data_IF_124363950251
#
_entry.id   IF_124363950251
#
_cell.length_a   1.000
_cell.length_b   1.000
_cell.length_c   1.000
_cell.angle_alpha   90.00
_cell.angle_beta   90.00
_cell.angle_gamma   90.00
#
_symmetry.space_group_name_H-M   'P 1'
#
loop_
_entity.id
_entity.type
_entity.pdbx_description
1 polymer ?
#
# COMPACT_ATOMS: atom_id res chain seq x y z
N UNK A 1 -34.83 -4.50 42.51
CA UNK A 1 -35.66 -5.11 41.50
C UNK A 1 -35.64 -4.03 40.43
N UNK A 2 -35.22 -3.98 39.48
CA UNK A 2 -35.65 -3.23 38.34
C UNK A 2 -35.34 -3.30 36.94
N UNK A 3 -36.52 -4.26 36.45
CA UNK A 3 -36.95 -4.37 34.51
C UNK A 3 -35.85 -4.36 33.78
N UNK A 4 -35.65 -6.01 33.32
CA UNK A 4 -35.20 -6.93 32.13
C UNK A 4 -35.88 -5.48 31.29
N UNK A 5 -34.92 -5.50 30.14
CA UNK A 5 -35.31 -5.07 28.59
C UNK A 5 -35.42 -5.90 27.54
N UNK A 6 -36.28 -6.55 27.09
CA UNK A 6 -36.47 -7.34 26.18
C UNK A 6 -35.69 -6.95 24.67
N UNK A 7 -34.76 -7.35 23.85
CA UNK A 7 -34.18 -6.87 22.45
C UNK A 7 -35.36 -7.82 21.69
N UNK A 8 -36.17 -7.47 20.84
CA UNK A 8 -36.50 -8.13 19.89
C UNK A 8 -35.90 -7.83 18.72
N UNK A 9 -35.59 -8.69 17.80
CA UNK A 9 -35.06 -8.90 17.08
C UNK A 9 -35.73 -9.62 15.67
N UNK A 10 -35.72 -8.26 14.81
CA UNK A 10 -36.93 -8.38 13.55
C UNK A 10 -35.51 -8.71 12.78
N UNK A 11 -35.73 -10.10 12.47
CA UNK A 11 -35.09 -10.48 10.79
C UNK A 11 -35.25 -10.38 10.00
N UNK A 12 -34.75 -9.13 8.70
CA UNK A 12 -35.44 -9.17 7.67
C UNK A 12 -34.21 -10.11 6.84
N UNK A 13 -35.00 -10.98 5.72
CA UNK A 13 -34.30 -12.25 4.80
C UNK A 13 -34.64 -11.18 4.18
N UNK A 14 -33.43 -10.68 2.71
CA UNK A 14 -33.75 -10.49 1.65
C UNK A 14 -33.29 -11.62 0.76
N UNK A 15 -34.26 -11.94 -0.08
CA UNK A 15 -34.14 -13.26 -1.16
C UNK A 15 -33.00 -12.18 -2.35
N UNK A 16 -32.26 -12.91 -2.23
CA UNK A 16 -31.31 -12.09 -3.72
C UNK A 16 -31.66 -12.88 -4.76
N UNK A 17 -32.36 -13.16 -5.82
CA UNK A 17 -32.59 -13.97 -7.35
C UNK A 17 -31.19 -13.30 -7.64
N UNK A 18 -30.96 -14.51 -8.00
CA UNK A 18 -29.24 -14.76 -9.14
C UNK A 18 -30.39 -14.37 -10.72
N UNK A 19 -29.76 -13.54 -11.43
CA UNK A 19 -30.13 -13.69 -12.79
C UNK A 19 -28.88 -14.18 -13.45
N UNK A 20 -28.91 -15.50 -13.97
CA UNK A 20 -27.98 -16.12 -14.77
C UNK A 20 -28.24 -15.30 -16.11
N UNK A 21 -27.06 -14.88 -16.10
CA UNK A 21 -26.91 -13.71 -17.41
C UNK A 21 -26.00 -14.90 -18.19
N UNK A 22 -26.72 -15.40 -19.00
CA UNK A 22 -25.59 -16.90 -20.44
C UNK A 22 -24.68 -15.44 -21.11
N UNK A 23 -23.10 -15.69 -20.68
CA UNK A 23 -22.05 -15.34 -21.29
C UNK A 23 -22.07 -16.38 -22.62
N UNK A 24 -22.13 -15.70 -23.95
CA UNK A 24 -22.13 -15.89 -25.02
C UNK A 24 -20.49 -16.23 -25.68
N UNK A 25 -19.97 -17.10 -25.54
CA UNK A 25 -18.26 -17.23 -25.93
C UNK A 25 -18.29 -16.81 -27.43
N UNK A 26 -18.37 -15.29 -27.77
CA UNK A 26 -17.33 -15.01 -29.14
C UNK A 26 -16.28 -15.65 -29.47
N UNK A 27 -15.89 -16.40 -29.99
CA UNK A 27 -15.28 -16.88 -30.44
C UNK A 27 -14.21 -15.93 -31.43
N UNK A 28 -12.97 -15.16 -31.11
CA UNK A 28 -12.33 -14.54 -31.58
C UNK A 28 -11.38 -14.96 -32.60
N UNK A 29 -11.58 -14.94 -33.39
CA UNK A 29 -10.92 -15.27 -34.81
C UNK A 29 -9.38 -14.45 -34.80
N UNK A 30 -8.45 -15.15 -34.94
CA UNK A 30 -6.92 -14.99 -34.87
C UNK A 30 -6.72 -13.56 -35.45
N UNK A 31 -5.93 -12.54 -34.42
CA UNK A 31 -5.13 -11.42 -34.97
C UNK A 31 -4.24 -11.25 -33.80
N UNK A 32 -2.66 -11.47 -34.68
CA UNK A 32 -1.62 -11.69 -33.95
C UNK A 32 -1.09 -10.01 -33.69
N UNK A 33 -2.19 -9.45 -33.21
CA UNK A 33 -2.02 -7.49 -33.29
C UNK A 33 -2.41 -7.22 -31.71
N UNK A 34 -2.86 -7.82 -30.91
CA UNK A 34 -3.16 -7.66 -29.71
C UNK A 34 -2.49 -8.02 -28.38
N UNK A 35 -1.32 -8.16 -28.66
CA UNK A 35 0.22 -8.05 -27.99
C UNK A 35 0.54 -6.74 -28.09
N UNK A 36 -0.40 -5.61 -28.36
CA UNK A 36 0.98 -4.32 -28.96
C UNK A 36 -0.25 -3.43 -27.59
N UNK A 37 -1.42 -3.87 -27.40
CA UNK A 37 -2.13 -2.91 -26.49
C UNK A 37 -1.76 -3.13 -24.69
N UNK A 38 -0.43 -3.96 -24.34
CA UNK A 38 0.00 -4.10 -22.64
C UNK A 38 1.58 -3.59 -23.15
N UNK A 39 2.13 -3.05 -21.84
CA UNK A 39 3.31 -2.06 -22.39
C UNK A 39 4.30 -3.12 -22.24
N UNK A 40 4.57 -3.99 -23.70
CA UNK A 40 5.93 -4.73 -23.38
C UNK A 40 7.22 -4.18 -23.25
N UNK A 41 7.68 -3.67 -21.90
CA UNK A 41 8.71 -3.14 -21.59
C UNK A 41 9.88 -4.33 -22.15
N UNK A 42 9.92 -4.41 -23.23
CA UNK A 42 11.13 -4.93 -24.10
C UNK A 42 12.06 -3.63 -24.46
N UNK A 43 13.35 -2.88 -23.26
CA UNK A 43 14.20 -2.46 -23.44
C UNK A 43 15.51 -2.93 -24.19
N UNK A 44 14.67 -2.70 -25.31
CA UNK A 44 15.82 -2.97 -26.40
C UNK A 44 17.41 -2.03 -26.11
N UNK A 45 18.16 -2.08 -25.46
CA UNK A 45 19.49 -1.33 -25.35
C UNK A 45 20.38 -1.40 -26.70
N UNK A 46 20.50 -1.11 -28.24
CA UNK A 46 21.14 -1.30 -28.74
C UNK A 46 22.44 -0.35 -29.07
N UNK A 47 23.30 -0.50 -28.48
CA UNK A 47 24.73 -0.33 -28.75
C UNK A 47 25.16 0.53 -30.21
N UNK A 48 24.84 1.77 -30.64
CA UNK A 48 24.87 1.78 -31.90
C UNK A 48 26.27 2.01 -32.00
N UNK A 49 27.28 1.89 -32.68
CA UNK A 49 28.04 2.56 -32.84
C UNK A 49 29.85 2.20 -32.36
N UNK A 50 30.56 0.47 -31.79
CA UNK A 50 31.02 0.61 -31.54
C UNK A 50 31.24 -1.32 -31.73
N UNK A 51 32.27 -1.60 -32.32
CA UNK A 51 33.02 -3.53 -32.40
C UNK A 51 33.69 -3.66 -31.26
N UNK A 52 33.36 -3.80 -29.85
CA UNK A 52 34.04 -3.99 -28.74
C UNK A 52 34.38 -5.88 -29.29
N UNK A 53 35.10 -6.38 -28.60
CA UNK A 53 35.70 -7.05 -28.91
C UNK A 53 35.28 -8.45 -27.70
N UNK A 54 33.85 -8.73 -27.47
CA UNK A 54 33.32 -9.48 -26.13
C UNK A 54 32.56 -8.46 -25.70
N UNK A 55 32.03 -8.71 -24.30
CA UNK A 55 31.51 -7.90 -23.09
C UNK A 55 32.17 -6.76 -22.24
N UNK A 56 32.83 -6.39 -23.04
CA UNK A 56 34.30 -5.12 -22.08
C UNK A 56 34.48 -4.35 -22.65
N UNK A 57 33.44 -3.01 -22.28
CA UNK A 57 33.86 -1.29 -22.40
C UNK A 57 34.66 -0.75 -21.67
N UNK A 58 35.90 -0.57 -22.61
CA UNK A 58 36.39 0.51 -21.88
C UNK A 58 36.44 1.95 -21.69
N UNK A 59 35.41 2.92 -21.63
CA UNK A 59 35.21 4.22 -21.86
C UNK A 59 33.64 4.93 -21.13
N UNK A 60 33.02 5.82 -21.18
CA UNK A 60 32.07 6.75 -20.91
C UNK A 60 30.80 6.08 -22.27
N UNK A 61 30.26 5.49 -21.89
CA UNK A 61 29.37 4.42 -22.73
C UNK A 61 27.86 5.77 -22.88
N UNK A 62 27.60 6.57 -24.13
CA UNK A 62 26.82 7.46 -24.48
C UNK A 62 26.01 6.54 -25.06
N UNK A 63 24.63 5.88 -24.44
CA UNK A 63 24.15 4.82 -24.43
C UNK A 63 22.95 5.66 -25.17
N UNK A 64 23.21 5.92 -26.05
CA UNK A 64 21.55 6.58 -26.79
C UNK A 64 20.28 5.29 -27.03
N UNK A 65 19.86 5.36 -25.76
CA UNK A 65 18.34 4.44 -25.63
C UNK A 65 17.16 5.46 -26.44
N UNK A 66 17.46 4.97 -27.33
CA UNK A 66 15.70 5.52 -27.78
C UNK A 66 14.73 4.96 -27.41
N UNK A 67 14.38 5.89 -26.54
CA UNK A 67 13.38 5.64 -25.28
C UNK A 67 12.29 6.25 -26.46
N UNK A 68 11.79 4.97 -27.36
CA UNK A 68 10.49 5.26 -27.81
C UNK A 68 9.05 5.26 -26.72
N UNK A 69 9.90 5.25 -25.56
CA UNK A 69 8.79 6.49 -24.49
C UNK A 69 9.50 7.91 -25.08
N UNK A 70 8.12 8.44 -25.96
CA UNK A 70 8.07 9.86 -25.55
C UNK A 70 7.37 10.21 -24.19
N UNK A 71 8.81 10.43 -23.85
CA UNK A 71 8.79 11.19 -22.34
C UNK A 71 7.11 12.04 -22.96
N UNK A 72 5.95 11.73 -22.88
CA UNK A 72 4.53 12.24 -22.67
C UNK A 72 5.14 13.75 -21.33
N UNK A 73 5.30 14.38 -21.74
CA UNK A 73 5.26 15.80 -21.00
C UNK A 73 4.25 15.36 -19.91
N UNK A 74 4.62 15.17 -19.07
CA UNK A 74 4.06 14.83 -17.17
C UNK A 74 2.73 14.50 -17.67
N UNK A 75 2.10 13.43 -16.87
CA UNK A 75 0.44 13.44 -17.05
C UNK A 75 0.59 14.84 -16.27
N UNK A 76 -0.56 15.75 -16.30
CA UNK A 76 -1.14 16.86 -15.41
C UNK A 76 -1.44 15.93 -13.96
N UNK A 77 -0.99 16.68 -12.94
CA UNK A 77 -0.53 15.85 -11.16
C UNK A 77 0.43 14.94 -11.19
N UNK A 78 1.35 14.91 -11.51
CA UNK A 78 2.79 14.57 -10.93
C UNK A 78 3.05 15.06 -9.84
N UNK A 79 2.27 15.08 -9.31
CA UNK A 79 2.57 16.25 -7.30
C UNK A 79 3.75 15.75 -6.29
N UNK A 80 5.32 15.43 -6.97
CA UNK A 80 5.76 15.20 -5.76
C UNK A 80 5.97 15.52 -4.12
N UNK A 81 6.63 14.96 -3.53
CA UNK A 81 6.32 15.03 -1.99
C UNK A 81 7.62 15.46 -1.53
N UNK A 82 7.47 16.81 -0.47
CA UNK A 82 8.91 17.08 -0.15
C UNK A 82 8.75 17.25 1.69
N UNK A 83 9.57 17.60 2.24
CA UNK A 83 9.73 18.12 3.62
C UNK A 83 9.57 16.41 4.27
N UNK A 84 10.31 15.17 3.93
CA UNK A 84 10.06 14.15 4.47
C UNK A 84 10.77 14.08 5.98
N UNK A 85 9.32 13.39 6.74
CA UNK A 85 9.91 13.11 8.34
C UNK A 85 9.21 12.28 8.76
N UNK A 86 10.06 11.51 10.01
CA UNK A 86 9.47 9.93 10.57
C UNK A 86 9.34 10.37 11.44
N UNK A 87 7.67 10.06 11.91
CA UNK A 87 7.53 10.48 13.40
C UNK A 87 7.07 8.54 14.32
N UNK A 88 7.11 8.87 15.67
CA UNK A 88 6.72 7.45 15.99
C UNK A 88 6.39 7.97 17.49
N UNK A 89 4.89 6.93 17.86
CA UNK A 89 4.29 6.64 19.03
C UNK A 89 4.61 5.23 20.09
N UNK A 90 4.76 5.39 20.60
CA UNK A 90 5.24 4.24 21.50
C UNK A 90 3.70 3.72 22.80
N UNK A 91 3.55 2.49 23.10
CA UNK A 91 2.85 2.61 23.94
C UNK A 91 3.09 0.94 24.67
N UNK A 92 2.61 0.70 25.85
CA UNK A 92 2.40 -0.29 26.34
C UNK A 92 1.44 -1.33 26.53
N UNK A 93 1.37 -2.03 25.69
CA UNK A 93 0.48 -2.97 25.86
C UNK A 93 0.26 -3.79 26.63
N UNK A 94 -0.35 -3.67 27.81
CA UNK A 94 -0.77 -5.09 28.82
C UNK A 94 -1.03 -6.16 28.63
N UNK A 95 -1.10 -7.41 29.04
CA UNK A 95 -1.40 -8.77 28.61
C UNK A 95 -2.96 -8.67 28.72
N UNK A 96 -3.21 -9.66 27.94
CA UNK A 96 -4.90 -9.84 27.42
C UNK A 96 -5.33 -8.25 27.12
N UNK A 97 -4.85 -7.56 26.46
CA UNK A 97 -5.22 -6.59 25.65
C UNK A 97 -5.75 -6.97 24.20
N UNK A 98 -7.10 -6.47 23.82
CA UNK A 98 -7.76 -6.58 22.49
C UNK A 98 -8.21 -5.46 21.88
N UNK A 99 -7.39 -5.09 20.87
CA UNK A 99 -7.79 -3.99 19.58
C UNK A 99 -7.60 -2.93 19.78
N UNK A 100 -6.03 -2.60 20.66
CA UNK A 100 -5.73 -1.34 21.50
C UNK A 100 -5.19 -0.51 20.09
N UNK A 101 -5.68 1.20 19.90
CA UNK A 101 -5.56 1.77 19.12
C UNK A 101 -3.88 2.27 19.64
N UNK A 102 -3.07 2.66 18.73
CA UNK A 102 -1.85 3.25 18.87
C UNK A 102 -1.97 4.00 17.02
N UNK A 103 -1.28 5.34 17.51
CA UNK A 103 -1.32 6.42 16.43
C UNK A 103 -0.14 6.91 16.47
N UNK A 104 0.76 7.27 15.38
CA UNK A 104 1.79 8.33 15.06
C UNK A 104 1.06 9.50 14.10
N UNK A 105 0.89 10.61 14.55
CA UNK A 105 0.54 11.64 13.75
C UNK A 105 1.74 12.36 13.49
N UNK A 106 1.51 12.72 12.28
CA UNK A 106 2.00 13.81 11.26
C UNK A 106 2.20 15.52 11.72
N UNK A 107 3.17 15.89 12.20
CA UNK A 107 2.71 17.41 12.31
C UNK A 107 2.06 18.26 11.38
N UNK A 108 1.40 19.15 12.09
CA UNK A 108 0.34 19.99 11.31
C UNK A 108 0.86 20.05 9.82
N UNK A 109 -0.05 20.11 9.08
CA UNK A 109 0.31 20.85 7.45
C UNK A 109 0.90 19.63 6.52
N UNK A 110 0.97 18.34 7.32
CA UNK A 110 1.79 16.91 6.65
C UNK A 110 0.72 15.64 6.12
N UNK A 111 0.80 15.22 5.42
CA UNK A 111 0.06 13.93 5.50
C UNK A 111 0.65 12.69 5.33
N UNK A 112 0.47 11.84 5.48
CA UNK A 112 1.13 10.39 5.59
C UNK A 112 1.42 9.57 4.49
N UNK A 113 2.30 9.09 4.25
CA UNK A 113 2.62 8.88 3.07
C UNK A 113 3.12 7.20 3.19
N UNK A 114 3.21 6.62 4.27
CA UNK A 114 3.31 5.55 4.90
C UNK A 114 3.82 5.31 5.91
N UNK A 115 4.05 4.16 6.56
CA UNK A 115 4.37 3.86 7.84
C UNK A 115 4.37 2.38 8.27
N UNK A 116 4.42 2.08 9.82
CA UNK A 116 4.89 0.39 10.25
C UNK A 116 4.77 0.19 11.56
N UNK A 117 4.77 -0.68 11.89
CA UNK A 117 4.83 -1.12 13.52
C UNK A 117 6.15 -1.92 13.76
N UNK A 118 6.43 -2.11 14.84
CA UNK A 118 7.35 -2.75 15.99
C UNK A 118 6.76 -3.08 17.09
N UNK A 119 7.53 -4.06 18.00
CA UNK A 119 7.14 -4.64 18.96
C UNK A 119 8.35 -5.23 19.49
N UNK A 120 8.67 -5.22 20.62
CA UNK A 120 9.60 -6.42 21.43
C UNK A 120 8.96 -7.47 22.06
N UNK A 121 9.59 -8.63 21.84
CA UNK A 121 9.00 -9.95 22.28
C UNK A 121 8.58 -10.85 21.52
N UNK A 122 7.61 -12.14 21.49
CA UNK A 122 7.03 -13.32 20.48
C UNK A 122 6.44 -12.56 19.99
N UNK A 123 6.24 -12.79 18.86
CA UNK A 123 5.00 -12.74 17.86
C UNK A 123 4.01 -13.96 17.98
N UNK A 124 3.73 -14.68 18.46
CA UNK A 124 2.80 -15.43 18.79
C UNK A 124 2.08 -15.06 19.60
N UNK A 125 2.38 -13.90 20.64
CA UNK A 125 1.02 -13.43 21.17
C UNK A 125 0.67 -11.76 21.50
N UNK A 126 1.83 -10.92 20.47
CA UNK A 126 1.73 -9.74 20.31
C UNK A 126 1.05 -9.77 19.11
N UNK A 127 0.07 -9.10 17.97
CA UNK A 127 -0.44 -9.34 16.67
C UNK A 127 -0.90 -7.52 16.74
N UNK A 128 -0.99 -7.39 15.32
CA UNK A 128 -1.79 -6.07 15.12
C UNK A 128 -2.97 -6.77 13.83
N UNK A 129 -3.74 -5.57 14.01
CA UNK A 129 -4.91 -5.36 12.90
C UNK A 129 -5.34 -4.23 12.50
N UNK A 130 -5.48 -3.57 11.32
CA UNK A 130 -5.76 -2.27 10.90
C UNK A 130 -5.05 -1.13 10.93
N UNK A 131 -3.62 -2.34 9.90
CA UNK A 131 -2.46 -0.92 10.37
C UNK A 131 -2.47 -0.78 8.79
N UNK A 132 -2.56 1.06 9.19
CA UNK A 132 -2.59 1.84 7.92
C UNK A 132 -2.64 3.52 8.30
N UNK A 133 -3.19 4.02 7.03
CA UNK A 133 -3.30 5.76 7.26
C UNK A 133 -4.49 5.77 8.24
N UNK A 134 -4.45 6.81 9.12
CA UNK A 134 -5.71 7.39 9.69
C UNK A 134 -6.52 7.73 8.59
N UNK A 135 -7.87 8.07 8.40
CA UNK A 135 -9.01 8.61 7.87
C UNK A 135 -8.89 9.79 6.97
N UNK A 136 -7.89 10.92 8.01
CA UNK A 136 -8.10 11.86 7.21
C UNK A 136 -6.54 11.75 6.54
N UNK A 137 -5.44 10.86 6.43
CA UNK A 137 -4.13 11.01 6.05
C UNK A 137 -3.36 11.78 6.97
N UNK A 138 -3.51 12.04 8.38
CA UNK A 138 -2.75 12.85 8.94
C UNK A 138 -1.56 12.06 9.78
N UNK A 139 -1.92 11.12 10.18
CA UNK A 139 -1.31 10.08 10.74
C UNK A 139 -1.24 8.41 10.12
N UNK A 140 -0.73 7.80 11.01
CA UNK A 140 -0.69 5.76 10.96
C UNK A 140 -0.95 5.31 11.79
N UNK A 141 -2.26 4.43 12.08
CA UNK A 141 -2.62 3.76 12.75
C UNK A 141 -2.57 2.33 13.15
N UNK A 142 -2.46 1.70 14.35
CA UNK A 142 -2.29 -0.02 14.18
C UNK A 142 -3.38 0.07 15.22
N UNK A 143 -3.70 -1.31 15.52
CA UNK A 143 -4.42 -1.65 16.17
C UNK A 143 -3.65 -2.94 16.75
N UNK A 144 -3.77 -2.88 17.77
CA UNK A 144 -3.07 -4.52 18.28
C UNK A 144 -3.65 -4.91 19.72
N UNK A 145 -3.17 -6.56 19.73
CA UNK A 145 -3.85 -7.07 21.04
C UNK A 145 -2.33 -7.92 21.44
N UNK A 146 -2.40 -8.10 22.88
CA UNK A 146 -1.90 -9.62 23.36
C UNK A 146 -2.66 -10.39 23.99
N UNK A 147 -2.05 -11.71 23.31
CA UNK A 147 -3.24 -12.69 24.03
C UNK A 147 -1.98 -13.16 25.34
N UNK A 148 -0.93 -12.53 25.43
CA UNK A 148 0.33 -13.60 26.12
C UNK A 148 -0.09 -12.71 27.89
N UNK A 149 0.93 -13.25 28.75
CA UNK A 149 1.14 -13.00 29.82
C UNK A 149 1.87 -11.57 30.41
N UNK A 150 2.64 -11.44 29.70
CA UNK A 150 3.53 -10.14 29.55
C UNK A 150 3.36 -8.76 29.18
N UNK A 151 3.48 -7.89 29.80
CA UNK A 151 3.74 -6.48 29.01
C UNK A 151 4.41 -5.82 28.01
N UNK A 152 4.12 -5.85 26.65
CA UNK A 152 4.80 -5.54 25.55
C UNK A 152 5.10 -3.72 25.29
N UNK A 153 5.89 -3.79 24.90
CA UNK A 153 6.15 -2.17 24.14
C UNK A 153 6.42 -2.53 22.87
N UNK A 154 5.15 -1.45 22.28
CA UNK A 154 4.68 -1.53 20.83
C UNK A 154 5.18 0.07 20.28
N UNK A 155 5.65 0.34 19.16
CA UNK A 155 5.98 2.01 18.65
C UNK A 155 5.36 1.39 17.09
N UNK A 156 4.44 3.11 16.65
CA UNK A 156 3.73 2.94 15.81
C UNK A 156 4.73 3.90 14.92
N UNK A 157 4.84 3.79 13.41
CA UNK A 157 5.66 4.65 12.71
C UNK A 157 5.34 5.35 11.72
N UNK A 158 4.68 6.66 11.58
CA UNK A 158 4.17 7.61 10.06
C UNK A 158 5.64 8.38 9.61
N UNK A 159 5.52 7.81 8.46
CA UNK A 159 6.09 8.90 7.27
C UNK A 159 5.90 9.69 6.74
N UNK A 160 5.73 10.67 7.01
CA UNK A 160 4.96 12.45 7.10
C UNK A 160 5.65 13.25 6.02
N UNK A 161 5.00 13.62 4.78
CA UNK A 161 5.88 14.44 3.66
C UNK A 161 4.64 15.79 3.54
N UNK A 162 4.90 16.75 3.16
CA UNK A 162 4.34 17.67 2.68
C UNK A 162 3.92 17.63 1.24
N UNK A 163 2.72 16.72 0.91
CA UNK A 163 2.21 16.81 -0.28
C UNK A 163 1.67 17.81 -0.93
N UNK A 164 2.18 18.11 -2.13
CA UNK A 164 1.56 19.27 -2.95
C UNK A 164 0.21 19.31 -3.27
N UNK A 165 -0.48 20.68 -3.57
CA UNK A 165 -1.45 20.57 -4.16
C UNK A 165 -1.80 20.97 -5.39
#
# INVERSE_FOLDING_TARGET
MKLYQRFVATGVSAVATMLLSASSAQAQDGGLLSLIDGPSITLACFPAGQVGQGNTFTGTQNINCSQSAEQASTPPDQQGFTGYEVVSESYELLPNSLGVPVEASCPAGKNVTGGGIRWNGSSTEVGSHDNGPNEDNTGWVARFFNTGNSTFTVTVYAICADVGN
#
